data_IF_974227771612
#
_entry.id   IF_974227771612
#
_cell.length_a   1.000
_cell.length_b   1.000
_cell.length_c   1.000
_cell.angle_alpha   90.00
_cell.angle_beta   90.00
_cell.angle_gamma   90.00
#
_symmetry.space_group_name_H-M   'P 1'
#
loop_
_entity.id
_entity.type
_entity.pdbx_description
1 polymer ?
#
# COMPACT_ATOMS: atom_id res chain seq x y z
N UNK A 1 -1.00 -19.89 -3.62
CA UNK A 1 -1.36 -19.36 -2.82
C UNK A 1 -2.12 -20.20 -1.93
N UNK A 2 -1.55 -19.97 -0.41
CA UNK A 2 -2.60 -21.01 0.46
C UNK A 2 -2.86 -19.46 1.49
N UNK A 3 -3.79 -19.46 1.94
CA UNK A 3 -4.40 -18.31 3.29
C UNK A 3 -5.04 -19.02 4.18
N UNK A 4 -3.90 -19.00 5.39
CA UNK A 4 -4.26 -19.54 6.69
C UNK A 4 -4.46 -18.63 7.31
N UNK A 5 -6.07 -19.24 7.60
CA UNK A 5 -7.07 -18.44 9.10
C UNK A 5 -6.73 -19.16 10.50
N UNK A 6 -6.03 -18.00 11.29
CA UNK A 6 -5.36 -18.18 12.50
C UNK A 6 -6.19 -17.48 13.36
N UNK A 7 -6.67 -17.63 15.10
CA UNK A 7 -7.33 -16.90 15.83
C UNK A 7 -6.13 -16.67 16.85
N UNK A 8 -5.92 -14.92 16.88
CA UNK A 8 -4.81 -14.51 17.77
C UNK A 8 -5.09 -13.69 18.88
N UNK A 9 -5.50 -13.98 19.90
CA UNK A 9 -6.11 -12.95 21.05
C UNK A 9 -7.55 -12.82 20.97
N UNK A 10 -7.89 -14.10 20.42
CA UNK A 10 -9.65 -13.49 20.47
C UNK A 10 -10.16 -12.74 18.84
N UNK A 11 -8.80 -12.41 18.51
CA UNK A 11 -9.36 -12.03 16.95
C UNK A 11 -8.61 -12.68 15.97
N UNK A 12 -9.93 -13.49 15.00
CA UNK A 12 -9.42 -13.84 13.78
C UNK A 12 -8.62 -13.24 12.46
N UNK A 13 -7.19 -13.57 12.11
CA UNK A 13 -6.61 -13.17 11.10
C UNK A 13 -6.14 -14.23 10.22
N UNK A 14 -5.92 -13.81 9.12
CA UNK A 14 -5.49 -14.30 7.52
C UNK A 14 -3.90 -13.96 7.79
N UNK A 15 -3.08 -14.62 6.97
CA UNK A 15 -2.20 -14.95 6.41
C UNK A 15 -2.21 -15.47 5.39
N UNK A 16 -1.76 -14.51 4.36
CA UNK A 16 -1.17 -15.34 3.14
C UNK A 16 0.31 -15.69 3.18
N UNK A 17 0.47 -17.26 2.30
CA UNK A 17 1.83 -17.80 2.49
C UNK A 17 2.44 -16.94 0.73
N UNK A 18 2.99 -16.18 0.13
CA UNK A 18 3.76 -15.69 -0.89
C UNK A 18 5.22 -15.22 -0.49
N UNK A 19 6.35 -15.36 -1.25
CA UNK A 19 7.68 -15.26 -0.81
C UNK A 19 8.36 -14.38 -0.61
N UNK A 20 7.28 -12.96 -0.22
CA UNK A 20 7.86 -11.50 -0.20
C UNK A 20 6.83 -10.68 0.48
N UNK A 21 7.59 -10.79 1.82
CA UNK A 21 7.36 -9.46 2.43
C UNK A 21 5.67 -9.55 3.41
N UNK A 22 5.41 -9.89 4.45
CA UNK A 22 4.03 -10.01 5.43
C UNK A 22 3.76 -8.25 5.63
N UNK A 23 3.54 -7.29 4.85
CA UNK A 23 3.75 -5.90 5.25
C UNK A 23 2.37 -5.57 5.88
N UNK A 24 1.37 -6.68 5.56
CA UNK A 24 -0.15 -6.06 6.27
C UNK A 24 -0.26 -6.73 7.38
N UNK A 25 0.19 -7.52 7.93
CA UNK A 25 0.46 -8.24 9.71
C UNK A 25 0.54 -7.60 10.67
N UNK A 26 2.01 -6.61 9.94
CA UNK A 26 2.66 -5.45 11.46
C UNK A 26 1.61 -4.46 11.95
N UNK A 27 0.80 -3.85 10.82
CA UNK A 27 -0.04 -2.58 11.56
C UNK A 27 -1.13 -3.00 12.20
N UNK A 28 -2.21 -4.15 12.29
CA UNK A 28 -3.65 -4.60 12.78
C UNK A 28 -2.74 -5.48 14.14
N UNK A 29 -1.48 -5.11 14.61
CA UNK A 29 -1.71 -6.18 16.06
C UNK A 29 -1.62 -5.49 16.67
N UNK A 30 -1.44 -3.97 16.88
CA UNK A 30 -1.22 -3.27 18.11
C UNK A 30 -2.30 -3.54 19.01
N UNK A 31 -2.26 -3.96 20.11
CA UNK A 31 -3.43 -3.92 21.34
C UNK A 31 -3.79 -2.32 21.93
N UNK A 32 -2.88 -1.53 21.87
CA UNK A 32 -2.83 -0.16 21.92
C UNK A 32 -3.27 0.89 21.11
N UNK A 33 -3.83 0.32 19.59
CA UNK A 33 -4.30 0.79 19.09
C UNK A 33 -6.25 1.34 19.15
N UNK A 34 -6.01 2.82 18.81
CA UNK A 34 -7.86 2.84 19.47
C UNK A 34 -8.88 2.24 18.31
N UNK A 35 -9.74 1.69 18.36
CA UNK A 35 -10.67 1.08 17.38
C UNK A 35 -10.50 1.64 16.10
N UNK A 36 -11.25 3.22 16.00
CA UNK A 36 -11.25 3.94 15.21
C UNK A 36 -9.59 4.13 14.36
N UNK A 37 -8.62 4.05 15.03
CA UNK A 37 -7.26 3.99 14.18
C UNK A 37 -7.46 2.75 13.41
N UNK A 38 -7.74 1.44 14.25
CA UNK A 38 -7.75 0.11 13.79
C UNK A 38 -8.00 -0.22 12.15
N UNK A 39 -9.60 0.65 12.32
CA UNK A 39 -10.44 0.54 10.94
C UNK A 39 -10.09 1.67 9.94
N UNK A 40 -8.82 2.65 9.85
CA UNK A 40 -8.39 3.82 9.41
C UNK A 40 -6.94 2.54 9.02
N UNK A 41 -6.57 1.78 9.31
CA UNK A 41 -5.73 1.03 9.19
C UNK A 41 -6.05 0.21 7.95
N UNK A 42 -7.34 -0.36 8.11
CA UNK A 42 -8.02 -1.49 7.89
C UNK A 42 -8.27 -0.85 5.72
N UNK A 43 -9.08 0.13 6.38
CA UNK A 43 -9.32 0.69 4.93
C UNK A 43 -8.59 1.29 3.81
N UNK A 44 -7.22 2.01 4.98
CA UNK A 44 -6.49 1.85 3.85
C UNK A 44 -5.59 0.79 3.51
N UNK A 45 -5.22 -0.16 4.09
CA UNK A 45 -4.79 -1.24 3.28
C UNK A 45 -5.73 -2.09 2.25
N UNK A 46 -7.25 -2.16 1.85
CA UNK A 46 -7.91 -2.56 1.35
C UNK A 46 -7.78 -1.41 -0.33
N UNK A 47 -7.93 -0.36 -0.10
CA UNK A 47 -7.76 0.50 -0.68
C UNK A 47 -6.08 0.47 -2.04
N UNK A 48 -5.24 0.00 -0.72
CA UNK A 48 -4.03 -0.92 -1.21
C UNK A 48 -3.97 -2.12 -2.00
N UNK A 49 -4.87 -2.40 -1.62
CA UNK A 49 -4.44 -4.05 -2.35
C UNK A 49 -5.45 -4.15 -3.72
N UNK A 50 -6.50 -2.55 -3.33
CA UNK A 50 -7.50 -2.95 -5.17
C UNK A 50 -6.67 -2.35 -5.59
N UNK A 51 -5.61 -1.10 -5.42
CA UNK A 51 -4.95 -0.53 -6.26
C UNK A 51 -4.02 -1.44 -6.72
N UNK A 52 -3.22 -1.92 -6.15
CA UNK A 52 -1.94 -3.31 -6.47
C UNK A 52 -2.79 -4.29 -7.74
N UNK A 53 -4.26 -4.66 -7.39
CA UNK A 53 -4.54 -5.57 -7.87
C UNK A 53 -5.12 -4.98 -9.91
N UNK A 54 -5.43 -3.71 -9.38
CA UNK A 54 -5.76 -2.97 -11.10
C UNK A 54 -4.44 -2.13 -11.77
N UNK A 55 -3.09 -2.16 -11.00
CA UNK A 55 -1.82 -1.96 -11.82
C UNK A 55 -1.71 -3.28 -12.35
N UNK A 56 -1.87 -4.20 -11.26
CA UNK A 56 -1.14 -5.35 -11.70
C UNK A 56 -1.44 -5.97 -12.98
N UNK A 57 -2.90 -6.17 -13.44
CA UNK A 57 -3.44 -6.09 -14.65
C UNK A 57 -3.15 -5.71 -15.78
N UNK A 58 -2.37 -4.02 -15.97
CA UNK A 58 -1.67 -3.74 -16.77
C UNK A 58 -0.06 -3.22 -16.83
N UNK A 59 0.35 -3.53 -16.10
CA UNK A 59 1.88 -3.16 -15.26
C UNK A 59 2.56 -4.61 -15.19
N UNK A 60 2.09 -5.53 -14.63
CA UNK A 60 2.20 -6.56 -14.47
C UNK A 60 2.41 -6.26 -12.42
N UNK A 61 2.44 -7.92 -11.51
CA UNK A 61 2.58 -7.83 -10.53
C UNK A 61 3.95 -6.77 -9.62
N UNK A 62 5.23 -6.82 -10.37
CA UNK A 62 6.01 -6.23 -9.60
C UNK A 62 6.05 -4.84 -9.72
N UNK A 63 5.77 -4.43 -10.66
CA UNK A 63 5.94 -3.22 -11.35
C UNK A 63 3.96 -2.06 -10.41
N UNK A 64 3.28 -3.14 -10.49
CA UNK A 64 1.90 -2.42 -9.84
C UNK A 64 2.75 -2.15 -7.76
N UNK A 65 3.14 -3.32 -7.70
CA UNK A 65 3.80 -2.63 -6.23
C UNK A 65 4.84 -1.95 -5.67
N UNK A 66 5.50 -1.64 -7.26
CA UNK A 66 6.43 -0.66 -6.84
C UNK A 66 5.57 0.78 -7.25
N UNK A 67 5.22 0.80 -7.90
CA UNK A 67 4.10 2.06 -7.92
C UNK A 67 3.09 2.43 -6.58
N UNK A 68 2.28 1.19 -6.28
CA UNK A 68 1.88 1.73 -4.69
C UNK A 68 2.87 1.97 -4.12
N UNK A 69 4.05 1.66 -3.18
CA UNK A 69 4.57 2.12 -2.69
C UNK A 69 5.28 3.31 -2.73
N UNK A 70 5.37 3.87 -4.43
CA UNK A 70 5.89 4.96 -4.39
C UNK A 70 4.87 6.33 -4.50
N UNK A 71 3.76 5.86 -4.62
CA UNK A 71 2.68 6.76 -4.62
C UNK A 71 2.36 7.25 -3.12
N UNK A 72 2.41 6.09 -2.47
CA UNK A 72 1.97 6.59 -1.15
C UNK A 72 3.33 7.30 -0.28
N UNK A 73 4.65 6.79 -0.50
CA UNK A 73 5.78 7.34 0.19
C UNK A 73 6.34 9.27 -0.33
N UNK A 74 5.72 9.37 -1.63
CA UNK A 74 5.97 10.47 -2.00
C UNK A 74 4.40 11.61 -1.40
N UNK A 75 3.17 10.71 -1.71
CA UNK A 75 2.04 11.61 -0.63
C UNK A 75 2.50 11.90 0.67
N UNK A 76 3.32 11.00 1.49
CA UNK A 76 3.86 11.06 3.23
C UNK A 76 4.87 12.27 2.48
N UNK A 77 5.64 12.46 1.88
CA UNK A 77 7.02 12.95 1.93
C UNK A 77 6.44 14.39 2.02
N UNK A 78 5.88 14.65 0.69
CA UNK A 78 5.44 15.73 0.30
C UNK A 78 4.44 16.75 1.71
N UNK A 79 3.04 15.65 2.07
CA UNK A 79 2.41 16.65 3.66
C UNK A 79 2.71 16.48 4.47
N UNK A 80 3.66 15.54 4.42
CA UNK A 80 3.65 14.78 6.29
C UNK A 80 3.13 14.04 6.90
N UNK A 81 2.52 13.55 6.63
CA UNK A 81 1.34 12.91 7.30
C UNK A 81 1.27 11.79 6.46
N UNK A 82 0.43 10.76 6.80
CA UNK A 82 -0.12 9.29 5.98
C UNK A 82 -1.19 9.99 5.18
N UNK A 83 -1.50 8.65 4.20
CA UNK A 83 -2.64 9.07 3.55
C UNK A 83 -3.71 7.96 3.97
N UNK A 84 -5.10 8.52 3.81
CA UNK A 84 -6.26 7.24 4.10
C UNK A 84 -5.84 6.27 3.39
N UNK A 85 -6.18 6.82 2.49
CA UNK A 85 -6.45 5.44 1.17
C UNK A 85 -5.19 6.16 0.30
N UNK A 86 -5.40 4.86 -1.13
CA UNK A 86 -4.32 5.18 -2.42
C UNK A 86 -4.72 6.08 -3.25
N UNK A 87 -6.08 6.20 -3.52
CA UNK A 87 -6.51 7.48 -4.67
C UNK A 87 -6.77 8.73 -3.78
N UNK A 88 -6.73 8.90 -2.82
CA UNK A 88 -6.40 10.14 -1.91
C UNK A 88 -4.30 10.86 -2.48
N UNK A 89 -4.09 9.61 -2.54
CA UNK A 89 -2.96 9.89 -2.34
C UNK A 89 -2.42 10.12 -4.15
N UNK A 90 -3.20 9.05 -4.65
CA UNK A 90 -2.84 9.74 -6.50
C UNK A 90 -3.25 10.44 -6.99
N UNK A 91 -4.57 11.12 -5.93
CA UNK A 91 -5.33 12.95 -6.49
C UNK A 91 -4.20 13.37 -6.06
N UNK A 92 -4.18 13.59 -4.87
CA UNK A 92 -3.08 14.87 -4.41
C UNK A 92 -2.08 15.03 -5.09
N UNK A 93 -1.31 14.03 -5.38
CA UNK A 93 0.13 14.35 -5.48
C UNK A 93 -0.09 15.14 -7.08
N UNK A 94 -1.01 14.25 -8.12
CA UNK A 94 -1.98 14.92 -9.16
C UNK A 94 -1.03 14.53 -10.01
N UNK A 95 -1.50 14.53 -11.29
CA UNK A 95 -1.14 13.78 -12.68
C UNK A 95 0.33 13.91 -13.20
N UNK A 96 1.39 14.76 -13.35
CA UNK A 96 2.11 14.63 -13.37
C UNK A 96 3.24 14.13 -12.30
N UNK A 97 3.31 13.68 -11.05
CA UNK A 97 3.69 13.27 -10.56
C UNK A 97 3.79 11.76 -10.47
N UNK A 98 2.49 11.47 -10.71
CA UNK A 98 1.66 9.80 -10.52
C UNK A 98 2.41 9.26 -12.27
N UNK A 99 2.66 10.19 -13.44
CA UNK A 99 3.27 9.95 -14.64
C UNK A 99 4.62 9.53 -14.60
N UNK A 100 4.92 10.05 -13.99
CA UNK A 100 6.87 10.22 -13.51
C UNK A 100 6.59 8.64 -13.00
N UNK A 101 5.99 8.39 -11.89
CA UNK A 101 6.11 7.32 -10.56
C UNK A 101 6.12 6.31 -11.26
N UNK A 102 5.04 6.32 -12.30
CA UNK A 102 5.19 4.94 -13.55
C UNK A 102 6.16 5.07 -14.60
N UNK A 103 5.81 5.75 -15.15
CA UNK A 103 7.71 6.08 -16.23
C UNK A 103 8.90 5.37 -15.50
N UNK A 104 8.82 6.06 -14.34
CA UNK A 104 10.36 5.78 -14.09
C UNK A 104 10.06 4.30 -13.11
N UNK A 105 8.46 3.60 -12.73
CA UNK A 105 8.74 2.27 -12.59
C UNK A 105 8.97 1.12 -13.73
N UNK A 106 8.43 1.74 -14.69
CA UNK A 106 8.39 0.40 -16.11
C UNK A 106 9.56 1.03 -17.08
N UNK A 107 10.74 1.90 -16.69
CA UNK A 107 11.93 2.21 -17.54
C UNK A 107 13.14 1.60 -16.34
N UNK A 108 12.61 0.32 -14.93
CA UNK A 108 13.96 0.21 -13.86
C UNK A 108 14.53 1.57 -13.37
N UNK A 109 14.30 2.75 -13.32
CA UNK A 109 14.62 4.01 -13.25
C UNK A 109 14.03 4.15 -11.57
N UNK A 110 15.64 4.78 -10.91
CA UNK A 110 15.03 5.32 -9.68
C UNK A 110 13.79 5.79 -9.43
N UNK A 111 13.50 5.42 -7.92
CA UNK A 111 12.50 6.76 -7.82
C UNK A 111 13.00 8.32 -7.37
N UNK A 112 12.31 8.72 -7.81
CA UNK A 112 12.63 10.47 -7.60
C UNK A 112 12.95 10.60 -5.91
N UNK A 113 13.93 10.92 -5.44
CA UNK A 113 14.16 11.18 -4.31
C UNK A 113 13.83 12.97 -4.08
N UNK A 114 12.60 13.26 -3.59
CA UNK A 114 12.17 14.32 -2.76
C UNK A 114 11.53 15.32 -4.05
N UNK A 115 10.04 15.30 -3.92
CA UNK A 115 9.59 16.64 -4.20
C UNK A 115 8.76 17.02 -2.81
#
# INVERSE_FOLDING_TARGET
MTVEIYEENGVKRMRTGTPHGNVISMFGSNPNLSPQKREEYRLRAESKTEAEAFLTERFGQHNAWVIVANVMANFTTKNRKSAKSFEEAWHDLGFQVVTDIIYRTLNDLPAEGNI
#
